data_IF_951287191542
#
_entry.id   IF_951287191542
#
_cell.length_a   1.000
_cell.length_b   1.000
_cell.length_c   1.000
_cell.angle_alpha   90.00
_cell.angle_beta   90.00
_cell.angle_gamma   90.00
#
_symmetry.space_group_name_H-M   'P 1'
#
loop_
_entity.id
_entity.type
_entity.pdbx_description
1 polymer ?
#
# COMPACT_ATOMS: atom_id res chain seq x y z
N UNK A 1 5.30 -11.12 10.71
CA UNK A 1 4.62 -10.67 11.58
C UNK A 1 2.77 -9.91 10.66
N UNK A 2 2.06 -10.11 11.42
CA UNK A 2 0.79 -10.14 11.29
C UNK A 2 0.05 -8.73 12.36
N UNK A 3 -0.51 -7.71 11.75
CA UNK A 3 -1.60 -6.88 12.63
C UNK A 3 -2.36 -5.94 12.22
N UNK A 4 -3.64 -5.68 13.04
CA UNK A 4 -4.21 -4.90 12.10
C UNK A 4 -3.83 -3.24 11.86
N UNK A 5 -4.14 -2.43 11.09
CA UNK A 5 -3.58 -1.50 10.34
C UNK A 5 -4.29 -0.64 10.81
N UNK A 6 -4.13 0.35 11.44
CA UNK A 6 -4.66 1.16 11.84
C UNK A 6 -4.76 2.68 11.49
N UNK A 7 -3.53 2.86 10.85
CA UNK A 7 -3.12 3.89 9.32
C UNK A 7 -2.55 3.42 8.64
N UNK A 8 -2.35 4.00 7.26
CA UNK A 8 -1.51 4.33 6.01
C UNK A 8 -1.65 5.68 5.47
N UNK A 9 -0.33 5.87 5.64
CA UNK A 9 0.67 7.05 5.22
C UNK A 9 1.38 7.02 3.61
N UNK A 10 0.56 7.65 2.76
CA UNK A 10 1.76 8.19 1.73
C UNK A 10 2.39 9.14 1.41
N UNK A 11 3.95 9.27 1.37
CA UNK A 11 4.92 10.06 1.06
C UNK A 11 5.66 10.32 -0.09
N UNK A 12 5.67 11.36 0.04
CA UNK A 12 6.93 11.77 -1.14
C UNK A 12 8.08 12.06 -0.71
N UNK A 13 9.56 11.39 -1.56
CA UNK A 13 10.44 11.78 -0.75
C UNK A 13 11.49 11.66 -1.66
N UNK A 14 12.63 11.73 -1.53
CA UNK A 14 13.68 11.27 -2.16
C UNK A 14 15.27 10.55 -1.85
N UNK A 15 15.52 9.56 -2.76
CA UNK A 15 16.87 9.12 -2.35
C UNK A 15 17.81 9.88 -1.94
N UNK A 16 19.39 9.19 -1.38
CA UNK A 16 20.69 9.89 -1.66
C UNK A 16 20.83 10.69 -2.93
N UNK A 17 20.11 9.85 -4.41
CA UNK A 17 20.86 10.55 -5.21
C UNK A 17 19.58 11.58 -5.68
N UNK A 18 18.56 11.89 -4.81
CA UNK A 18 17.74 12.92 -5.29
C UNK A 18 16.36 12.51 -6.30
N UNK A 19 16.88 11.17 -6.29
CA UNK A 19 15.31 10.96 -7.35
C UNK A 19 14.07 10.58 -5.99
N UNK A 20 12.64 11.09 -6.73
CA UNK A 20 11.62 11.01 -6.28
C UNK A 20 11.05 9.82 -6.24
N UNK A 21 10.16 9.31 -4.88
CA UNK A 21 9.49 8.28 -4.85
C UNK A 21 8.91 8.69 -3.96
N UNK A 22 7.59 7.37 -3.81
CA UNK A 22 6.19 7.07 -2.99
C UNK A 22 6.76 6.11 -1.96
N UNK A 23 6.46 6.81 -0.81
CA UNK A 23 6.91 5.82 0.53
C UNK A 23 5.22 5.38 0.93
N UNK A 24 5.02 4.18 0.88
CA UNK A 24 3.61 4.03 1.70
C UNK A 24 4.02 3.19 2.93
N UNK A 25 3.41 3.27 3.93
CA UNK A 25 3.69 3.01 5.56
C UNK A 25 2.06 2.60 5.90
N UNK A 26 2.15 1.30 6.55
CA UNK A 26 1.50 0.62 6.86
C UNK A 26 1.45 0.46 8.68
N UNK A 27 0.31 1.08 9.42
CA UNK A 27 0.84 0.79 11.15
C UNK A 27 -0.06 0.82 12.01
N UNK A 28 0.75 0.30 12.84
CA UNK A 28 -0.57 -0.48 13.73
C UNK A 28 -0.06 -0.11 15.07
N UNK A 29 -1.28 0.03 16.24
CA UNK A 29 -1.27 0.20 17.40
C UNK A 29 0.17 0.10 18.21
N UNK A 30 0.51 -0.76 18.39
CA UNK A 30 1.77 -0.96 18.66
C UNK A 30 3.11 -0.92 18.47
N UNK A 31 3.14 0.11 17.12
CA UNK A 31 4.68 0.46 17.08
C UNK A 31 5.16 -0.20 16.05
N UNK A 32 3.74 -1.56 15.31
CA UNK A 32 4.55 -1.80 13.94
C UNK A 32 4.14 -1.19 13.16
N UNK A 33 5.01 -1.81 12.02
CA UNK A 33 5.11 -0.37 10.90
C UNK A 33 5.61 -1.40 10.01
N UNK A 34 5.37 -1.29 8.52
CA UNK A 34 6.02 -2.22 7.63
C UNK A 34 5.83 -0.88 6.71
N UNK A 35 6.97 -0.59 5.64
CA UNK A 35 6.52 0.18 4.64
C UNK A 35 7.07 -0.42 2.76
N UNK A 36 6.52 0.05 1.75
CA UNK A 36 6.96 0.13 0.73
C UNK A 36 7.80 1.50 0.17
N UNK A 37 8.47 1.21 -0.86
CA UNK A 37 8.65 2.04 -1.52
C UNK A 37 8.62 1.83 -2.89
N UNK A 38 7.75 3.18 -3.87
CA UNK A 38 7.77 2.73 -5.61
C UNK A 38 8.17 3.69 -5.86
N UNK A 39 9.54 3.52 -7.23
CA UNK A 39 9.68 5.02 -7.90
C UNK A 39 8.44 4.75 -8.88
N UNK A 40 8.50 5.91 -10.03
CA UNK A 40 7.31 6.27 -10.33
C UNK A 40 7.76 6.60 -11.82
N UNK A 41 8.99 6.51 -12.17
CA UNK A 41 9.64 7.30 -13.31
C UNK A 41 9.61 6.84 -14.58
N UNK A 42 9.33 5.42 -14.43
CA UNK A 42 9.28 4.49 -15.56
C UNK A 42 8.21 3.34 -16.32
N UNK A 43 7.58 3.36 -17.53
CA UNK A 43 6.13 2.51 -17.41
C UNK A 43 6.48 1.16 -16.52
N UNK A 44 7.25 0.52 -17.04
CA UNK A 44 7.60 -0.58 -16.21
C UNK A 44 7.26 -0.47 -14.55
N UNK A 45 8.17 1.00 -13.65
CA UNK A 45 8.03 1.32 -12.41
C UNK A 45 6.18 1.06 -12.18
N UNK A 46 5.37 2.38 -12.63
CA UNK A 46 3.61 2.38 -12.64
C UNK A 46 3.44 1.03 -13.07
N UNK A 47 3.50 0.45 -14.03
CA UNK A 47 2.87 -0.63 -13.59
C UNK A 47 2.87 -1.81 -12.55
N UNK A 48 4.29 -1.92 -12.21
CA UNK A 48 4.44 -2.49 -10.55
C UNK A 48 3.75 -1.59 -9.53
N UNK A 49 3.76 -0.21 -9.42
CA UNK A 49 2.82 0.26 -8.54
C UNK A 49 1.59 0.04 -8.75
N UNK A 50 0.84 -0.10 -9.86
CA UNK A 50 -0.60 -0.80 -9.92
C UNK A 50 -0.88 -2.06 -9.84
N UNK A 51 -0.10 -3.25 -10.20
CA UNK A 51 -0.31 -4.42 -9.45
C UNK A 51 -0.22 -4.46 -7.86
N UNK A 52 0.83 -4.07 -7.37
CA UNK A 52 1.20 -4.19 -5.91
C UNK A 52 0.53 -3.32 -5.02
N UNK A 53 -0.01 -1.99 -5.64
CA UNK A 53 -0.90 -1.31 -4.86
C UNK A 53 -2.21 -0.62 -5.16
N UNK A 54 -2.23 -0.09 -6.29
CA UNK A 54 -3.34 0.79 -6.81
C UNK A 54 -4.79 -0.60 -6.52
N UNK A 55 -4.43 -1.62 -7.62
CA UNK A 55 -5.38 -2.20 -7.73
C UNK A 55 -6.18 -3.16 -7.10
N UNK A 56 -5.56 -2.97 -5.39
CA UNK A 56 -5.97 -3.68 -4.24
C UNK A 56 -6.82 -2.57 -3.48
N UNK A 57 -5.84 -1.55 -3.29
CA UNK A 57 -6.56 -0.32 -2.42
C UNK A 57 -7.21 0.90 -2.83
N UNK A 58 -7.56 0.70 -4.29
CA UNK A 58 -8.36 1.63 -5.07
C UNK A 58 -9.86 1.65 -4.21
N UNK A 59 -10.17 2.32 -3.54
CA UNK A 59 -12.15 2.30 -3.36
C UNK A 59 -12.95 1.80 -4.10
N UNK A 60 -13.00 3.27 -5.21
CA UNK A 60 -13.67 3.04 -6.26
C UNK A 60 -13.02 2.41 -7.55
N UNK A 61 -13.50 1.49 -8.13
CA UNK A 61 -12.58 0.39 -8.90
C UNK A 61 -12.90 0.89 -10.83
N UNK A 62 -14.49 1.90 -10.49
CA UNK A 62 -14.77 1.95 -11.73
C UNK A 62 -13.83 3.53 -12.37
N UNK A 63 -13.05 4.31 -11.01
CA UNK A 63 -12.43 5.41 -11.72
C UNK A 63 -11.43 5.79 -12.05
N UNK A 64 -10.99 5.41 -13.17
CA UNK A 64 -9.05 5.49 -13.50
C UNK A 64 -8.34 5.77 -12.70
N UNK A 65 -7.27 5.31 -12.11
CA UNK A 65 -6.07 6.02 -11.34
C UNK A 65 -5.12 6.70 -12.16
N UNK A 66 -4.87 8.25 -12.47
CA UNK A 66 -3.67 8.92 -12.73
C UNK A 66 -2.59 9.26 -12.04
N UNK A 67 -2.34 8.89 -10.97
CA UNK A 67 -1.53 9.63 -9.95
C UNK A 67 -0.13 8.80 -10.21
N UNK A 68 0.29 8.69 -11.41
CA UNK A 68 1.62 7.88 -11.79
C UNK A 68 3.45 8.78 -11.66
N UNK A 69 3.00 9.90 -9.79
CA UNK A 69 3.71 10.21 -9.55
C UNK A 69 4.02 10.41 -8.41
N UNK A 70 4.66 10.70 -7.59
CA UNK A 70 4.90 10.36 -5.92
C UNK A 70 4.43 11.89 -5.24
N UNK A 71 4.59 13.07 -5.69
CA UNK A 71 3.15 14.04 -5.18
C UNK A 71 1.73 13.65 -5.73
N UNK A 72 1.48 12.98 -6.93
CA UNK A 72 0.01 13.00 -7.50
C UNK A 72 -0.40 12.36 -6.40
N UNK A 73 0.12 10.89 -6.19
CA UNK A 73 -0.26 9.63 -5.52
C UNK A 73 -0.40 9.81 -3.88
N UNK A 74 0.20 10.64 -3.55
CA UNK A 74 -0.10 11.37 -2.06
C UNK A 74 -1.14 12.42 -2.10
N UNK A 75 -1.40 13.05 -3.16
CA UNK A 75 -2.49 14.12 -3.28
C UNK A 75 -3.83 13.20 -3.47
N UNK A 76 -4.09 12.03 -3.86
CA UNK A 76 -4.97 11.03 -4.12
C UNK A 76 -4.93 10.10 -3.01
N UNK A 77 -4.01 10.39 -1.90
CA UNK A 77 -4.60 9.37 -0.68
C UNK A 77 -5.97 8.82 -0.46
N UNK A 78 -6.80 10.03 -0.29
CA UNK A 78 -8.30 9.66 0.33
C UNK A 78 -9.03 8.64 -0.80
N UNK A 79 -8.68 8.25 -2.26
CA UNK A 79 -9.10 7.17 -2.88
C UNK A 79 -8.49 6.06 -2.54
N UNK A 80 -7.73 5.57 -1.48
CA UNK A 80 -7.31 4.25 -1.48
C UNK A 80 -7.64 4.13 0.17
N UNK A 81 -8.26 3.10 0.05
CA UNK A 81 -8.90 2.26 1.34
C UNK A 81 -7.70 1.90 2.34
N UNK A 82 -8.20 2.23 3.71
CA UNK A 82 -7.05 1.31 4.40
C UNK A 82 -7.36 -0.17 4.58
N UNK A 83 -6.38 -0.83 4.52
CA UNK A 83 -6.25 -2.22 4.85
C UNK A 83 -6.92 -2.72 5.95
N UNK A 84 -7.57 -3.97 6.30
CA UNK A 84 -7.78 -3.87 8.26
C UNK A 84 -6.54 -4.56 8.44
N UNK A 85 -5.88 -5.92 7.87
CA UNK A 85 -4.78 -6.24 8.26
C UNK A 85 -3.75 -6.24 7.60
N UNK A 86 -2.18 -6.06 8.13
CA UNK A 86 -1.05 -6.52 7.55
C UNK A 86 -0.34 -7.63 7.75
N UNK A 87 0.37 -8.27 6.33
CA UNK A 87 0.69 -9.72 6.70
C UNK A 87 1.87 -9.47 6.11
N UNK A 88 3.60 -9.31 6.92
CA UNK A 88 5.04 -8.92 6.72
C UNK A 88 5.60 -10.20 6.69
N UNK A 89 6.77 -10.48 6.34
CA UNK A 89 7.93 -11.89 6.23
C UNK A 89 9.60 -11.22 6.85
N UNK A 90 9.65 -11.81 7.08
CA UNK A 90 11.23 -11.38 7.49
C UNK A 90 12.27 -11.56 6.77
N UNK A 91 12.73 -10.58 5.70
CA UNK A 91 13.48 -9.97 5.15
C UNK A 91 15.13 -10.22 5.51
N UNK A 92 16.23 -10.92 5.61
CA UNK A 92 17.29 -10.66 6.43
C UNK A 92 16.92 -9.76 8.03
N UNK A 93 17.66 -8.43 7.96
CA UNK A 93 17.42 -7.75 9.25
C UNK A 93 16.02 -7.00 9.25
N UNK A 94 15.39 -6.78 7.79
CA UNK A 94 14.18 -5.98 7.77
C UNK A 94 12.69 -6.94 7.61
N UNK A 95 11.37 -5.99 8.20
CA UNK A 95 10.39 -6.87 7.52
C UNK A 95 9.83 -6.55 6.44
N UNK A 96 9.62 -7.06 4.96
CA UNK A 96 9.02 -7.32 3.89
C UNK A 96 7.52 -6.97 4.18
N UNK A 97 6.72 -6.28 3.28
CA UNK A 97 5.40 -6.81 3.07
C UNK A 97 4.86 -7.97 2.22
N UNK A 98 4.10 -8.68 2.90
CA UNK A 98 3.67 -10.17 2.32
C UNK A 98 2.46 -10.12 1.41
N UNK A 99 1.49 -8.79 2.32
CA UNK A 99 0.32 -9.48 1.63
C UNK A 99 -0.56 -8.21 2.41
N UNK A 100 -1.71 -8.06 2.43
CA UNK A 100 -2.68 -6.76 3.09
C UNK A 100 -4.01 -7.45 2.91
N UNK A 101 -4.82 -7.74 4.16
CA UNK A 101 -6.25 -8.07 3.86
C UNK A 101 -7.06 -7.00 4.27
N UNK A 102 -7.96 -6.89 3.34
CA UNK A 102 -9.66 -6.01 3.71
C UNK A 102 -10.73 -6.53 4.44
N UNK A 103 -11.34 -5.53 5.12
CA UNK A 103 -12.34 -6.21 5.53
C UNK A 103 -13.65 -6.72 5.04
N UNK A 104 -13.53 -6.42 3.77
CA UNK A 104 -14.95 -7.01 2.70
C UNK A 104 -14.15 -8.58 2.51
N UNK A 105 -12.92 -9.19 2.67
CA UNK A 105 -12.35 -10.00 2.78
C UNK A 105 -12.35 -11.22 3.44
N UNK A 106 -13.09 -10.69 4.58
CA UNK A 106 -13.26 -10.87 5.78
C UNK A 106 -14.49 -11.68 6.12
N UNK A 107 -15.35 -11.35 5.10
CA UNK A 107 -16.90 -12.27 5.04
C UNK A 107 -16.64 -13.33 4.71
N UNK A 108 -16.25 -14.62 5.75
CA UNK A 108 -17.03 -15.55 5.33
C UNK A 108 -18.15 -15.59 5.45
N UNK A 109 -19.19 -16.06 3.80
CA UNK A 109 -20.22 -16.05 3.83
C UNK A 109 -21.01 -17.68 4.42
N UNK A 110 -21.97 -17.27 5.61
CA UNK A 110 -22.16 -18.87 6.23
C UNK A 110 -23.46 -18.99 5.16
N UNK A 111 -22.57 -19.47 3.98
CA UNK A 111 -24.16 -20.00 3.07
C UNK A 111 -22.99 -21.68 2.41
N UNK A 112 -23.06 -22.51 3.13
CA UNK A 112 -23.83 -23.70 3.04
C UNK A 112 -24.55 -24.65 3.93
N UNK A 113 -25.79 -23.71 4.29
CA UNK A 113 -26.66 -24.47 4.94
C UNK A 113 -27.41 -25.90 3.95
#
# INVERSE_FOLDING_TARGET
>A
MVYECTDMELTAQKDNKGKSYLRVSYVGDNGQKVSQQFYLGTQAQKRRFDASFVRSHLADKHQEFDGYSPTKAVRQQHRFRLPKFVIARKQGRFWALRDVIFENEFSVTPDLL
#
